data_IF_984584003732
#
_entry.id   IF_984584003732
#
_cell.length_a   1.000
_cell.length_b   1.000
_cell.length_c   1.000
_cell.angle_alpha   90.00
_cell.angle_beta   90.00
_cell.angle_gamma   90.00
#
_symmetry.space_group_name_H-M   'P 1'
#
loop_
_entity.id
_entity.type
_entity.pdbx_description
1 polymer ?
#
# COMPACT_ATOMS: atom_id res chain seq x y z
N UNK A 1 7.88 -1.80 -16.50
CA UNK A 1 9.40 -0.90 -16.19
C UNK A 1 9.90 -2.31 -15.76
N UNK A 2 9.87 -3.33 -15.38
CA UNK A 2 10.38 -4.68 -14.93
C UNK A 2 10.25 -5.52 -15.51
N UNK A 3 9.22 -5.92 -16.54
CA UNK A 3 8.72 -7.07 -17.11
C UNK A 3 10.49 -7.73 -18.10
N UNK A 4 10.98 -6.68 -18.74
CA UNK A 4 11.81 -6.91 -19.72
C UNK A 4 13.50 -7.00 -18.99
N UNK A 5 13.38 -7.17 -17.80
CA UNK A 5 14.95 -6.89 -17.12
C UNK A 5 14.80 -8.47 -16.06
N UNK A 6 16.27 -8.94 -15.78
CA UNK A 6 15.98 -9.67 -14.71
C UNK A 6 15.43 -9.17 -13.20
N UNK A 7 14.46 -10.23 -12.88
CA UNK A 7 13.69 -10.37 -11.74
C UNK A 7 14.40 -10.71 -10.70
N UNK A 8 15.74 -10.58 -10.00
CA UNK A 8 15.76 -11.21 -8.25
C UNK A 8 14.50 -11.71 -7.68
N UNK A 9 14.88 -13.23 -7.05
CA UNK A 9 13.54 -13.26 -5.91
C UNK A 9 13.25 -12.66 -4.88
N UNK A 10 13.82 -11.24 -4.72
CA UNK A 10 13.52 -10.07 -3.95
C UNK A 10 13.53 -8.73 -4.88
N UNK A 11 12.29 -7.83 -4.96
CA UNK A 11 12.32 -6.68 -5.73
C UNK A 11 11.93 -5.48 -4.74
N UNK A 12 12.93 -4.52 -4.19
CA UNK A 12 12.51 -3.79 -3.21
C UNK A 12 11.97 -2.74 -4.15
N UNK A 13 10.70 -1.98 -4.22
CA UNK A 13 9.63 -1.01 -4.87
C UNK A 13 9.50 0.42 -4.22
N UNK A 14 10.07 0.27 -2.60
CA UNK A 14 9.75 1.66 -2.10
C UNK A 14 10.64 1.41 -0.66
N UNK A 15 11.74 2.27 -0.38
CA UNK A 15 12.18 2.55 0.69
C UNK A 15 12.50 3.36 1.38
N UNK A 16 11.70 4.28 2.76
CA UNK A 16 11.76 5.83 3.05
C UNK A 16 13.42 6.21 2.88
N UNK A 17 14.30 5.01 3.16
CA UNK A 17 15.58 5.19 3.00
C UNK A 17 16.84 5.88 1.89
N UNK A 18 16.09 5.42 0.69
CA UNK A 18 16.56 5.80 -0.38
C UNK A 18 16.71 7.22 -0.71
N UNK A 19 17.49 7.24 -2.04
CA UNK A 19 18.18 9.05 -2.32
C UNK A 19 16.61 9.30 -2.68
N UNK A 20 16.30 9.01 -3.53
CA UNK A 20 14.71 9.11 -4.21
C UNK A 20 13.66 8.15 -4.00
N UNK A 21 13.21 8.04 -2.38
CA UNK A 21 12.19 7.21 -2.34
C UNK A 21 10.85 7.24 -3.62
N UNK A 22 10.75 8.59 -3.95
CA UNK A 22 9.37 8.46 -4.84
C UNK A 22 9.64 8.77 -6.08
N UNK A 23 10.73 8.46 -6.80
CA UNK A 23 11.16 8.69 -8.04
C UNK A 23 10.33 7.57 -9.16
N UNK A 24 9.56 6.68 -8.59
CA UNK A 24 9.37 5.58 -9.32
C UNK A 24 7.73 6.09 -9.24
N UNK A 25 7.04 7.13 -8.44
CA UNK A 25 6.41 6.84 -7.64
C UNK A 25 5.18 8.38 -7.98
N UNK A 26 4.16 8.23 -8.34
CA UNK A 26 3.08 9.52 -8.78
C UNK A 26 2.61 9.93 -6.99
N UNK A 27 3.20 11.24 -6.73
CA UNK A 27 2.28 11.39 -5.39
C UNK A 27 0.56 12.40 -5.95
N UNK A 28 -0.03 11.64 -5.12
CA UNK A 28 -0.92 12.93 -5.58
C UNK A 28 -2.06 13.66 -4.36
N UNK A 29 -1.89 14.91 -4.30
CA UNK A 29 -2.92 15.41 -2.61
C UNK A 29 -3.88 16.03 -2.89
N UNK A 30 -4.84 15.88 -1.94
CA UNK A 30 -5.77 16.71 -2.06
C UNK A 30 -6.06 18.44 -2.44
N UNK A 31 -6.43 18.84 -3.28
CA UNK A 31 -6.20 20.12 -3.71
C UNK A 31 -7.37 20.87 -2.67
N UNK A 32 -8.44 20.20 -2.41
CA UNK A 32 -9.48 20.59 -1.52
C UNK A 32 -8.95 21.21 -0.01
N UNK A 33 -7.99 20.29 0.22
CA UNK A 33 -8.14 20.10 1.53
C UNK A 33 -5.95 20.56 1.89
N UNK A 34 -5.78 21.42 1.76
CA UNK A 34 -3.91 21.58 1.28
C UNK A 34 -3.37 21.47 2.40
N UNK A 35 -3.96 22.11 3.66
CA UNK A 35 -3.47 21.85 5.36
C UNK A 35 -2.93 20.64 5.93
N UNK A 36 -4.51 19.87 5.22
CA UNK A 36 -4.64 18.71 6.10
C UNK A 36 -3.93 17.57 5.41
N UNK A 37 -4.02 17.53 4.14
CA UNK A 37 -3.56 16.54 3.03
C UNK A 37 -1.46 16.82 2.41
N UNK A 38 -1.18 15.97 3.22
CA UNK A 38 0.39 16.27 2.98
C UNK A 38 1.22 14.28 2.63
N UNK A 39 1.66 14.89 2.00
CA UNK A 39 2.89 13.71 1.79
C UNK A 39 4.22 14.18 2.12
N UNK A 40 4.96 13.63 3.30
CA UNK A 40 6.19 14.03 3.54
C UNK A 40 6.90 12.87 4.16
N UNK A 41 8.22 13.12 4.61
CA UNK A 41 9.54 12.00 5.08
C UNK A 41 9.56 12.97 6.17
N UNK A 42 9.25 11.89 7.47
CA UNK A 42 9.76 12.67 8.66
C UNK A 42 10.79 11.52 9.31
N UNK A 43 10.70 11.80 10.44
CA UNK A 43 11.47 10.96 11.66
C UNK A 43 10.53 10.11 12.54
N UNK A 44 11.49 8.45 12.61
CA UNK A 44 10.41 7.63 13.02
C UNK A 44 9.77 7.97 14.37
N UNK A 45 10.38 9.14 15.03
CA UNK A 45 10.43 9.07 16.95
C UNK A 45 9.47 10.32 16.47
N UNK A 46 8.84 11.39 15.32
CA UNK A 46 8.30 12.74 15.10
C UNK A 46 7.15 12.08 15.52
N UNK A 47 6.23 12.48 17.07
CA UNK A 47 4.48 12.31 16.75
C UNK A 47 3.74 13.36 15.95
N UNK A 48 2.88 12.68 15.37
CA UNK A 48 1.89 13.25 14.21
C UNK A 48 1.29 15.01 14.47
N UNK A 49 1.55 15.17 16.04
CA UNK A 49 1.11 16.55 16.61
C UNK A 49 2.29 17.36 16.06
N UNK A 50 3.61 17.01 16.70
CA UNK A 50 4.29 17.75 16.29
C UNK A 50 4.46 18.44 14.55
N UNK A 51 4.02 17.98 13.74
CA UNK A 51 4.45 18.46 12.38
C UNK A 51 3.46 19.30 12.02
N UNK A 52 2.20 19.50 13.08
CA UNK A 52 1.55 20.57 12.76
C UNK A 52 1.80 21.82 13.12
N UNK A 53 2.86 21.79 14.48
CA UNK A 53 3.35 22.96 14.75
C UNK A 53 5.05 24.18 14.29
N UNK A 54 5.57 22.53 13.48
CA UNK A 54 6.52 22.85 13.39
C UNK A 54 6.62 23.74 11.97
N UNK A 55 5.63 23.97 11.11
CA UNK A 55 5.12 24.46 10.03
C UNK A 55 5.49 26.41 10.09
N UNK A 56 5.39 27.13 11.30
CA UNK A 56 5.44 28.39 12.08
C UNK A 56 6.38 28.17 12.42
N UNK A 57 7.45 27.92 12.89
CA UNK A 57 8.81 28.25 13.46
C UNK A 57 10.38 27.86 12.35
N UNK A 58 10.47 28.85 11.27
CA UNK A 58 11.61 28.39 10.91
C UNK A 58 12.66 29.36 12.01
N UNK A 59 13.34 28.59 13.39
CA UNK A 59 14.60 29.74 13.38
C UNK A 59 15.62 28.32 13.63
N UNK A 60 17.24 28.58 13.41
CA UNK A 60 18.29 28.06 13.04
C UNK A 60 18.90 28.74 14.70
N UNK A 61 18.91 26.85 15.33
CA UNK A 61 20.03 27.14 16.59
C UNK A 61 20.41 26.00 16.51
N UNK A 62 21.82 26.08 16.44
CA UNK A 62 22.77 24.79 16.23
C UNK A 62 23.20 24.82 18.14
N UNK A 63 22.42 23.54 18.26
CA UNK A 63 22.86 22.96 19.79
C UNK A 63 23.01 21.22 19.85
N UNK A 64 24.39 21.10 20.92
CA UNK A 64 24.66 19.94 21.24
C UNK A 64 24.03 18.38 21.10
N UNK A 65 25.28 17.52 20.65
CA UNK A 65 24.97 15.95 20.56
C UNK A 65 24.10 15.47 22.10
N UNK A 66 23.14 15.05 21.83
CA UNK A 66 22.56 14.34 22.89
C UNK A 66 21.81 12.94 22.23
N UNK A 67 22.19 11.66 22.20
CA UNK A 67 21.49 10.59 22.32
C UNK A 67 21.36 10.07 20.56
N UNK A 68 22.03 9.33 19.83
CA UNK A 68 21.96 8.80 18.61
C UNK A 68 21.22 7.73 18.65
N UNK A 69 19.66 8.01 18.79
CA UNK A 69 19.09 6.99 18.57
C UNK A 69 18.70 7.20 17.08
N UNK A 70 18.91 6.39 16.29
CA UNK A 70 19.11 6.20 14.47
C UNK A 70 17.25 6.88 14.15
N UNK A 71 17.29 7.69 13.81
CA UNK A 71 16.43 8.53 13.33
C UNK A 71 16.37 7.98 12.11
N UNK A 72 15.32 7.05 11.82
CA UNK A 72 15.17 6.42 10.12
C UNK A 72 14.34 7.58 9.57
N UNK A 73 14.32 8.39 8.17
CA UNK A 73 12.95 8.76 7.13
C UNK A 73 12.10 7.72 7.72
N UNK A 74 10.74 8.31 7.15
CA UNK A 74 9.36 7.72 7.20
C UNK A 74 8.51 8.25 6.41
N UNK A 75 8.07 7.75 5.18
CA UNK A 75 7.20 8.34 4.19
C UNK A 75 5.66 8.60 4.82
N UNK A 76 5.38 9.59 5.40
CA UNK A 76 3.72 10.29 5.92
C UNK A 76 3.13 10.56 4.90
N UNK A 77 1.83 9.58 4.97
CA UNK A 77 0.98 10.47 3.56
C UNK A 77 -0.18 10.74 4.73
N UNK A 78 -0.59 11.88 5.02
CA UNK A 78 -1.77 12.50 5.74
C UNK A 78 -3.12 12.69 4.45
N UNK A 79 -4.46 12.63 5.25
CA UNK A 79 -5.43 13.26 4.58
C UNK A 79 -6.73 12.71 5.17
N UNK A 80 -8.12 14.00 5.45
CA UNK A 80 -8.89 13.53 5.70
C UNK A 80 -9.64 12.67 4.52
N UNK A 81 -9.37 12.73 3.32
CA UNK A 81 -10.37 12.35 2.35
C UNK A 81 -8.97 11.04 1.85
N UNK A 82 -9.53 9.97 1.94
CA UNK A 82 -8.65 9.04 1.53
C UNK A 82 -8.24 8.97 0.01
N UNK A 83 -9.55 8.90 -0.34
CA UNK A 83 -9.07 8.49 -2.40
C UNK A 83 -8.48 9.61 -2.54
N UNK A 84 -8.46 11.16 -2.44
CA UNK A 84 -7.76 12.30 -3.40
C UNK A 84 -6.37 12.37 -2.89
N UNK A 85 -5.64 11.20 -1.75
CA UNK A 85 -4.39 11.91 -1.54
C UNK A 85 -3.43 10.23 -1.27
N UNK A 86 -2.70 9.87 -2.12
CA UNK A 86 -2.22 8.84 -2.28
C UNK A 86 -0.72 8.97 -3.33
N UNK A 87 -0.01 7.71 -3.47
CA UNK A 87 1.24 7.35 -3.99
C UNK A 87 0.68 6.30 -4.98
N UNK A 88 0.70 6.55 -6.12
CA UNK A 88 1.02 5.43 -7.23
C UNK A 88 2.10 4.74 -7.94
N UNK A 89 2.44 3.49 -8.18
CA UNK A 89 3.46 2.76 -8.89
C UNK A 89 3.39 2.26 -10.01
N UNK A 90 3.05 2.56 -11.32
CA UNK A 90 4.58 3.40 -12.07
C UNK A 90 3.59 4.63 -11.82
N UNK A 91 4.51 6.18 -11.86
CA UNK A 91 3.96 7.06 -11.75
C UNK A 91 2.96 7.69 -12.94
N UNK A 92 3.33 6.92 -14.44
CA UNK A 92 2.01 7.10 -15.31
C UNK A 92 1.31 6.26 -15.56
N UNK A 93 -0.23 6.37 -15.42
CA UNK A 93 -1.17 5.26 -15.96
C UNK A 93 -1.25 3.91 -16.44
N UNK A 94 -0.20 4.96 -17.83
CA UNK A 94 -0.10 3.55 -18.89
C UNK A 94 0.87 2.81 -18.86
N UNK A 95 1.49 3.05 -18.07
CA UNK A 95 2.82 2.54 -17.69
C UNK A 95 2.22 0.83 -16.87
N UNK A 96 3.02 -0.53 -16.41
CA UNK A 96 2.90 -1.62 -15.60
C UNK A 96 4.49 -1.52 -15.41
N UNK A 97 4.23 -2.24 -14.18
CA UNK A 97 5.24 -2.46 -13.35
C UNK A 97 5.99 -3.74 -13.83
N UNK A 98 4.97 -4.83 -14.08
CA UNK A 98 5.53 -6.13 -15.01
C UNK A 98 6.27 -6.89 -13.75
N UNK A 99 5.97 -6.76 -12.43
CA UNK A 99 6.94 -7.57 -11.62
C UNK A 99 5.82 -8.78 -11.52
N UNK A 100 6.83 -9.73 -11.78
CA UNK A 100 6.45 -11.64 -11.82
C UNK A 100 6.20 -11.96 -10.16
N UNK A 101 6.79 -11.34 -9.21
CA UNK A 101 6.85 -11.92 -7.96
C UNK A 101 5.55 -11.82 -7.04
N UNK A 102 5.40 -13.34 -6.66
CA UNK A 102 3.56 -13.46 -6.36
C UNK A 102 3.68 -12.72 -4.74
N UNK A 103 4.96 -12.76 -3.82
CA UNK A 103 4.48 -11.99 -2.42
C UNK A 103 4.27 -10.64 -2.67
N UNK A 104 3.72 -9.99 -2.08
CA UNK A 104 3.72 -8.73 -1.75
C UNK A 104 4.22 -8.67 -0.25
N UNK A 105 4.92 -7.85 0.03
CA UNK A 105 5.16 -7.45 1.36
C UNK A 105 5.24 -5.73 1.83
N UNK A 106 4.23 -5.10 2.74
CA UNK A 106 4.42 -3.85 3.03
C UNK A 106 4.84 -3.69 4.71
N UNK A 107 5.74 -3.23 4.77
CA UNK A 107 6.16 -2.49 6.07
C UNK A 107 5.82 -0.89 6.44
N UNK A 108 4.68 -1.48 7.21
CA UNK A 108 4.01 -0.09 7.54
C UNK A 108 3.51 0.70 9.44
N UNK A 109 3.08 1.61 9.65
CA UNK A 109 3.06 2.02 11.24
C UNK A 109 1.44 1.99 11.10
N UNK A 110 0.98 1.25 12.03
CA UNK A 110 -0.50 1.85 12.04
C UNK A 110 -0.83 3.31 12.67
N UNK A 111 -1.43 4.03 12.15
CA UNK A 111 -1.48 5.60 12.67
C UNK A 111 -3.49 5.39 13.40
N UNK A 112 -4.11 4.22 13.46
CA UNK A 112 -5.28 4.07 13.96
C UNK A 112 -6.31 4.75 13.81
N UNK A 113 -5.97 5.04 12.24
CA UNK A 113 -6.60 6.17 11.34
C UNK A 113 -7.32 5.24 9.79
N UNK A 114 -8.40 5.56 8.98
CA UNK A 114 -9.16 4.83 8.05
C UNK A 114 -7.70 4.61 7.11
N UNK A 115 -6.94 3.86 6.24
CA UNK A 115 -6.35 3.83 5.64
C UNK A 115 -6.38 2.41 4.40
N UNK A 116 -6.16 2.55 3.50
CA UNK A 116 -6.00 1.48 2.38
C UNK A 116 -4.74 1.26 1.42
N UNK A 117 -4.58 0.09 1.05
CA UNK A 117 -4.06 0.17 -0.34
C UNK A 117 -4.29 -0.72 -1.40
N UNK A 118 -3.53 -0.45 -2.75
CA UNK A 118 -4.28 -1.13 -3.93
C UNK A 118 -3.30 -1.77 -4.46
N UNK A 119 -3.42 -3.29 -5.19
CA UNK A 119 -2.22 -3.69 -6.00
C UNK A 119 -3.38 -4.28 -7.31
N UNK A 120 -2.66 -3.80 -9.07
CA UNK A 120 -3.46 -4.33 -9.85
C UNK A 120 -2.66 -5.51 -9.85
N UNK A 121 -3.04 -6.26 -10.45
CA UNK A 121 -2.63 -7.77 -10.87
C UNK A 121 -3.08 -8.25 -12.55
N UNK A 122 -2.41 -8.74 -13.05
CA UNK A 122 -2.82 -9.32 -14.48
C UNK A 122 -2.01 -10.63 -14.92
N UNK A 123 -3.01 -11.15 -15.50
CA UNK A 123 -3.10 -12.74 -16.16
C UNK A 123 -2.04 -12.49 -17.45
N UNK A 124 -1.72 -14.36 -18.50
CA UNK A 124 -0.94 -14.32 -18.89
C UNK A 124 -1.61 -13.72 -20.08
N UNK A 125 -3.08 -13.45 -19.90
CA UNK A 125 -4.25 -13.28 -21.43
C UNK A 125 -4.45 -11.30 -21.55
N UNK A 126 -3.68 -10.56 -20.44
CA UNK A 126 -3.93 -9.38 -20.18
C UNK A 126 -5.18 -9.02 -19.28
N UNK A 127 -6.12 -10.17 -19.23
CA UNK A 127 -7.06 -9.83 -18.13
C UNK A 127 -6.25 -9.05 -17.29
N UNK A 128 -6.93 -7.80 -16.35
CA UNK A 128 -6.33 -6.78 -15.30
C UNK A 128 -8.02 -7.19 -14.12
N UNK A 129 -7.24 -6.91 -12.91
CA UNK A 129 -7.78 -7.18 -11.57
C UNK A 129 -7.36 -6.38 -10.75
N UNK A 130 -8.19 -5.96 -9.54
CA UNK A 130 -7.28 -4.44 -8.90
C UNK A 130 -8.07 -5.44 -7.65
N UNK A 131 -6.81 -5.53 -6.22
CA UNK A 131 -6.90 -6.19 -5.10
C UNK A 131 -6.71 -5.35 -4.02
N UNK A 132 -8.05 -4.68 -3.62
CA UNK A 132 -7.62 -3.25 -2.02
C UNK A 132 -7.66 -4.06 -1.23
N UNK A 133 -7.00 -3.72 -0.40
CA UNK A 133 -7.34 -3.74 1.43
C UNK A 133 -7.74 -2.77 2.21
N UNK A 134 -8.30 -2.91 2.82
CA UNK A 134 -9.13 -1.68 3.87
C UNK A 134 -8.79 -1.74 4.94
N UNK A 135 -8.92 -0.95 5.90
CA UNK A 135 -9.28 -1.14 7.27
C UNK A 135 -10.47 -1.16 8.08
N UNK A 136 -11.51 -0.02 6.96
CA UNK A 136 -12.83 0.31 7.24
C UNK A 136 -14.07 -1.04 6.50
N UNK A 137 -13.03 -1.73 5.98
CA UNK A 137 -13.62 -2.81 5.29
C UNK A 137 -14.06 -4.16 6.39
N UNK A 138 -15.45 -4.59 6.60
CA UNK A 138 -15.58 -5.76 7.08
C UNK A 138 -15.51 -7.11 6.59
N UNK A 139 -16.01 -7.11 5.00
CA UNK A 139 -16.20 -8.44 4.59
C UNK A 139 -15.62 -8.20 3.49
N UNK A 140 -15.73 -9.45 3.04
CA UNK A 140 -14.98 -9.79 1.42
C UNK A 140 -15.79 -9.16 0.41
N UNK A 141 -15.52 -8.39 -0.09
CA UNK A 141 -16.58 -8.07 -1.78
C UNK A 141 -16.05 -7.57 -3.15
N UNK A 142 -16.67 -8.07 -4.21
CA UNK A 142 -16.13 -8.39 -5.31
C UNK A 142 -16.68 -7.42 -6.34
N UNK A 143 -16.30 -6.24 -6.81
CA UNK A 143 -17.14 -5.36 -7.70
C UNK A 143 -16.47 -5.56 -8.88
N UNK A 144 -17.52 -6.03 -9.80
CA UNK A 144 -17.46 -6.26 -11.33
C UNK A 144 -17.35 -4.80 -11.90
N UNK A 145 -16.50 -5.14 -13.14
CA UNK A 145 -16.19 -3.76 -14.20
C UNK A 145 -15.12 -4.19 -15.25
N UNK A 146 -15.13 -3.62 -15.83
CA UNK A 146 -13.83 -3.38 -16.79
C UNK A 146 -12.82 -3.70 -16.42
N UNK A 147 -12.52 -3.54 -15.07
CA UNK A 147 -11.08 -4.01 -14.53
C UNK A 147 -12.07 -4.60 -12.78
N UNK A 148 -12.04 -5.52 -12.74
CA UNK A 148 -12.69 -6.18 -11.41
C UNK A 148 -12.06 -5.67 -9.92
N UNK A 149 -12.79 -5.17 -9.14
CA UNK A 149 -11.77 -5.13 -7.72
C UNK A 149 -11.81 -5.91 -6.33
N UNK A 150 -11.22 -6.71 -6.33
CA UNK A 150 -11.72 -7.38 -4.54
C UNK A 150 -10.82 -6.64 -3.81
N UNK A 151 -12.35 -6.32 -2.47
CA UNK A 151 -12.03 -5.31 -1.61
C UNK A 151 -11.67 -6.68 -0.43
N UNK A 152 -10.89 -6.10 0.22
CA UNK A 152 -10.50 -7.23 1.26
C UNK A 152 -9.91 -6.57 2.98
N UNK A 153 -11.24 -7.04 3.81
CA UNK A 153 -10.74 -6.75 4.97
C UNK A 153 -9.16 -6.48 5.85
N UNK A 154 -8.66 -5.54 6.17
CA UNK A 154 -7.38 -5.30 6.44
C UNK A 154 -7.59 -5.35 8.01
N UNK A 155 -7.81 -6.24 8.79
CA UNK A 155 -7.44 -6.38 10.18
C UNK A 155 -6.06 -6.10 10.76
N UNK A 156 -5.82 -5.09 11.86
CA UNK A 156 -4.90 -4.93 12.05
C UNK A 156 -4.86 -5.29 13.72
N UNK A 157 -3.54 -5.79 14.27
CA UNK A 157 -3.89 -6.21 15.81
C UNK A 157 -4.11 -4.70 16.64
N UNK A 158 -4.60 -5.08 17.70
CA UNK A 158 -5.05 -4.03 18.56
C UNK A 158 -3.67 -3.24 19.16
N UNK A 159 -4.53 -2.24 19.53
CA UNK A 159 -3.20 -1.64 20.73
C UNK A 159 -2.87 -2.23 21.41
N UNK A 160 -1.97 -2.65 21.24
CA UNK A 160 -1.16 -3.50 23.07
C UNK A 160 0.31 -2.54 23.45
N UNK A 161 -0.04 -2.42 25.21
CA UNK A 161 1.00 -1.44 25.51
C UNK A 161 2.68 -1.90 25.50
N UNK A 162 2.55 -2.97 25.02
CA UNK A 162 4.05 -3.95 25.14
C UNK A 162 4.47 -4.20 23.70
N UNK A 163 4.25 -3.26 22.67
CA UNK A 163 4.91 -3.35 21.43
C UNK A 163 5.92 -2.77 21.48
N UNK A 164 7.30 -2.84 21.67
CA UNK A 164 8.15 -2.44 21.38
C UNK A 164 8.33 -1.19 20.07
N UNK A 165 8.17 -1.96 18.98
CA UNK A 165 7.71 -1.04 18.13
C UNK A 165 6.16 -1.25 17.52
N UNK A 166 5.47 -0.23 17.09
CA UNK A 166 4.23 -0.17 16.42
C UNK A 166 4.06 -0.29 15.23
N UNK A 167 5.34 -1.52 14.58
CA UNK A 167 5.86 -1.83 13.09
C UNK A 167 5.05 -2.50 12.38
N UNK A 168 4.11 -2.94 11.63
CA UNK A 168 3.73 -4.34 10.75
C UNK A 168 4.38 -4.28 9.51
N UNK A 169 4.21 -5.93 9.47
CA UNK A 169 4.72 -6.16 8.47
C UNK A 169 3.78 -7.23 7.44
N UNK A 170 3.24 -6.45 6.48
CA UNK A 170 1.78 -7.36 6.12
C UNK A 170 2.39 -7.80 5.03
N UNK A 171 2.21 -9.22 4.96
CA UNK A 171 2.91 -10.37 3.55
C UNK A 171 1.70 -11.11 2.96
N UNK A 172 1.05 -10.58 1.58
CA UNK A 172 0.17 -11.60 0.72
C UNK A 172 0.66 -12.34 -0.51
N UNK A 173 -0.03 -13.49 -0.27
CA UNK A 173 0.17 -13.95 -2.15
C UNK A 173 -0.51 -14.02 -2.95
N UNK A 174 -0.37 -12.79 -4.00
CA UNK A 174 -1.14 -12.24 -4.80
C UNK A 174 -1.55 -13.06 -5.17
N UNK A 175 -1.14 -14.53 -5.61
CA UNK A 175 -1.33 -15.85 -6.77
C UNK A 175 -3.32 -16.42 -5.90
N UNK A 176 -3.15 -16.38 -4.63
CA UNK A 176 -3.65 -16.62 -3.68
C UNK A 176 -4.75 -16.28 -4.14
N UNK A 177 -5.29 -15.05 -3.69
CA UNK A 177 -6.09 -13.43 -3.79
C UNK A 177 -6.41 -13.68 -5.62
N UNK A 178 -5.78 -13.90 -6.26
CA UNK A 178 -6.18 -13.87 -7.85
C UNK A 178 -7.27 -14.86 -8.05
N UNK A 179 -7.28 -16.18 -7.49
CA UNK A 179 -7.96 -17.05 -7.28
C UNK A 179 -9.27 -16.85 -6.79
N UNK A 180 -9.56 -15.76 -6.19
CA UNK A 180 -11.07 -15.30 -5.55
C UNK A 180 -11.74 -14.70 -6.70
N UNK A 181 -11.05 -13.91 -7.63
CA UNK A 181 -11.93 -13.31 -8.76
C UNK A 181 -13.00 -14.61 -9.35
N UNK A 182 -12.71 -15.55 -9.33
CA UNK A 182 -13.47 -16.48 -9.55
C UNK A 182 -14.64 -16.55 -8.70
N UNK A 183 -14.65 -16.73 -7.59
CA UNK A 183 -15.88 -16.55 -6.43
C UNK A 183 -16.90 -15.60 -6.53
N UNK A 184 -17.39 -16.24 -7.14
CA UNK A 184 -19.10 -15.93 -7.31
C UNK A 184 -20.33 -15.65 -6.29
N UNK A 185 -19.49 -15.91 -5.01
CA UNK A 185 -19.98 -16.00 -3.58
C UNK A 185 -19.44 -14.07 -2.99
N UNK A 186 -18.66 -13.50 -3.60
CA UNK A 186 -18.07 -12.34 -3.53
C UNK A 186 -18.74 -11.59 -4.06
N UNK A 187 -19.64 -11.68 -4.83
CA UNK A 187 -19.89 -10.65 -6.21
C UNK A 187 -20.80 -9.78 -5.53
N UNK A 188 -20.73 -8.28 -5.41
CA UNK A 188 -21.61 -8.01 -4.44
C UNK A 188 -22.65 -7.33 -5.57
N UNK A 189 -24.12 -8.09 -5.37
CA UNK A 189 -24.93 -7.35 -6.52
C UNK A 189 -25.86 -6.32 -5.90
N UNK A 190 -26.09 -5.35 -6.71
CA UNK A 190 -26.52 -3.81 -6.29
C UNK A 190 -27.52 -4.63 -5.34
N UNK A 191 -28.12 -4.23 -3.97
CA UNK A 191 -29.29 -4.36 -3.34
C UNK A 191 -30.07 -3.62 -4.04
N UNK A 192 -31.14 -4.07 -4.90
CA UNK A 192 -32.39 -3.65 -5.08
C UNK A 192 -32.93 -2.27 -4.80
N UNK A 193 -32.75 -1.09 -6.16
CA UNK A 193 -33.55 -0.12 -6.74
C UNK A 193 -33.97 -0.11 -7.42
N UNK A 194 -35.67 -0.16 -7.57
CA UNK A 194 -36.52 -0.18 -8.78
C UNK A 194 -36.30 -0.30 -10.14
N UNK A 195 -36.88 -1.07 -11.10
CA UNK A 195 -37.49 -1.41 -12.11
C UNK A 195 -36.31 -0.73 -13.08
N UNK A 196 -36.07 -1.72 -13.92
CA UNK A 196 -35.86 -1.78 -15.32
C UNK A 196 -34.77 -3.45 -15.39
N UNK A 197 -35.65 -4.01 -16.44
CA UNK A 197 -35.05 -5.22 -17.04
C UNK A 197 -33.83 -4.44 -17.58
N UNK A 198 -32.56 -4.69 -17.03
CA UNK A 198 -31.26 -5.42 -17.58
C UNK A 198 -30.50 -5.84 -16.55
N UNK A 199 -30.70 -7.01 -17.44
CA UNK A 199 -29.41 -8.62 -16.63
C UNK A 199 -28.31 -8.48 -17.32
N UNK A 200 -27.58 -7.32 -16.42
CA UNK A 200 -26.24 -7.15 -16.69
C UNK A 200 -25.52 -8.11 -16.30
N UNK A 201 -25.11 -9.55 -17.49
CA UNK A 201 -24.39 -10.68 -17.02
C UNK A 201 -23.09 -9.85 -16.45
N UNK A 202 -23.04 -9.43 -15.14
CA UNK A 202 -21.63 -9.31 -14.50
C UNK A 202 -21.06 -10.39 -14.34
N UNK A 203 -20.14 -10.48 -15.59
CA UNK A 203 -19.56 -12.15 -15.24
C UNK A 203 -17.75 -11.34 -15.13
N UNK A 204 -17.22 -11.13 -14.21
CA UNK A 204 -15.84 -11.53 -13.86
C UNK A 204 -15.07 -12.49 -14.37
N UNK A 205 -14.23 -11.90 -15.61
CA UNK A 205 -13.16 -12.55 -16.01
C UNK A 205 -12.26 -13.40 -14.65
N UNK A 206 -12.04 -14.97 -14.86
CA UNK A 206 -11.39 -15.65 -14.14
C UNK A 206 -9.22 -14.79 -14.34
N UNK A 207 -8.95 -14.60 -13.04
CA UNK A 207 -7.65 -14.07 -13.09
C UNK A 207 -6.86 -14.91 -12.90
N UNK A 208 -5.90 -15.10 -13.33
CA UNK A 208 -4.57 -15.60 -12.53
C UNK A 208 -3.76 -14.71 -12.39
N UNK A 209 -3.13 -15.04 -11.18
CA UNK A 209 -1.63 -14.47 -11.34
C UNK A 209 -0.35 -14.64 -12.40
N UNK A 210 -0.70 -13.72 -12.81
CA UNK A 210 1.35 -13.34 -14.17
C UNK A 210 2.06 -12.40 -13.55
N UNK A 211 1.20 -11.22 -13.54
CA UNK A 211 2.22 -9.82 -13.13
C UNK A 211 1.23 -9.06 -12.18
N UNK A 212 2.25 -7.88 -11.22
CA UNK A 212 2.11 -6.61 -10.57
C UNK A 212 1.97 -5.75 -11.93
N UNK A 213 0.24 -5.03 -11.95
CA UNK A 213 0.64 -3.97 -12.77
C UNK A 213 0.75 -2.83 -12.74
N UNK A 214 0.63 -2.38 -11.06
CA UNK A 214 1.28 -0.96 -10.24
C UNK A 214 0.41 -1.44 -8.38
N UNK A 215 0.69 -0.81 -7.91
CA UNK A 215 0.64 -0.36 -6.47
C UNK A 215 0.22 0.88 -5.87
N UNK A 216 -0.78 1.11 -5.27
CA UNK A 216 -1.32 2.11 -4.90
C UNK A 216 -1.48 2.68 -3.61
N UNK A 217 -0.95 3.38 -2.85
CA UNK A 217 -0.65 3.13 -1.28
C UNK A 217 -2.22 4.68 -1.12
N UNK A 218 -3.19 4.83 -0.29
CA UNK A 218 -3.59 5.85 0.37
C UNK A 218 -3.66 6.23 1.40
N UNK A 219 -3.79 7.06 1.74
CA UNK A 219 -3.29 8.49 3.16
C UNK A 219 -4.12 7.52 3.89
N UNK A 220 -3.33 8.33 5.63
CA UNK A 220 -3.22 7.86 6.77
C UNK A 220 -2.74 6.95 7.40
N UNK A 221 -1.34 6.42 6.65
CA UNK A 221 -0.45 5.72 6.70
C UNK A 221 1.05 6.13 6.97
N UNK A 222 2.10 5.45 8.07
CA UNK A 222 3.40 5.33 7.78
C UNK A 222 4.28 4.46 7.10
N UNK A 223 4.77 4.74 6.07
CA UNK A 223 5.42 3.31 5.02
C UNK A 223 6.72 3.81 5.26
N UNK A 224 7.58 2.66 5.24
CA UNK A 224 8.97 2.31 5.77
C UNK A 224 9.89 1.61 4.37
N UNK A 225 8.91 0.49 3.48
CA UNK A 225 9.17 -0.66 2.43
C UNK A 225 7.88 -1.05 2.35
N UNK A 226 8.53 -1.22 0.78
CA UNK A 226 7.68 -2.28 0.08
C UNK A 226 8.22 -2.62 -1.12
N UNK A 227 8.00 -4.43 -1.22
CA UNK A 227 8.81 -4.95 -1.71
C UNK A 227 8.11 -6.53 -2.12
N UNK A 228 9.03 -7.16 -3.08
CA UNK A 228 7.85 -8.51 -3.92
C UNK A 228 9.22 -9.42 -3.70
N UNK A 229 8.55 -10.48 -3.44
CA UNK A 229 9.40 -11.83 -3.50
C UNK A 229 8.75 -12.93 -3.60
N UNK A 230 9.91 -14.02 -4.11
CA UNK A 230 9.27 -15.24 -4.94
C UNK A 230 8.59 -16.09 -3.63
N UNK A 231 9.09 -16.13 -2.79
CA UNK A 231 8.31 -17.28 -1.42
C UNK A 231 8.21 -16.36 -0.43
N UNK A 232 7.06 -17.09 0.74
CA UNK A 232 6.70 -16.02 1.80
C UNK A 232 7.98 -15.99 2.53
N UNK A 233 8.00 -14.83 3.27
CA UNK A 233 9.00 -14.19 4.18
C UNK A 233 9.04 -16.01 5.48
N UNK A 234 9.95 -15.95 5.66
CA UNK A 234 9.72 -17.17 6.70
C UNK A 234 10.27 -16.71 8.11
N UNK A 235 9.64 -16.38 9.00
CA UNK A 235 10.53 -15.92 10.58
C UNK A 235 11.35 -16.76 10.18
N UNK A 236 12.60 -15.96 11.31
CA UNK A 236 14.05 -16.50 10.99
C UNK A 236 14.97 -16.97 10.00
N UNK A 237 14.44 -16.54 8.81
CA UNK A 237 15.59 -16.41 7.77
C UNK A 237 16.07 -15.22 7.66
N UNK A 238 17.48 -14.78 7.57
CA UNK A 238 18.41 -14.14 7.77
C UNK A 238 18.11 -13.20 6.51
N UNK A 239 17.45 -12.04 6.84
CA UNK A 239 16.97 -10.78 5.89
C UNK A 239 18.30 -10.31 5.12
N UNK A 240 18.42 -9.80 4.08
CA UNK A 240 19.73 -9.09 3.64
C UNK A 240 19.59 -7.92 4.93
N UNK A 241 20.48 -7.08 5.49
CA UNK A 241 20.29 -6.41 6.52
C UNK A 241 19.89 -5.12 6.18
N UNK A 242 19.54 -4.54 5.13
CA UNK A 242 18.49 -3.84 4.37
C UNK A 242 17.04 -3.83 4.34
N UNK A 243 16.46 -5.36 5.41
CA UNK A 243 15.10 -5.70 5.28
C UNK A 243 14.75 -6.06 6.77
N UNK A 244 15.98 -5.77 7.50
CA UNK A 244 15.77 -5.99 8.99
C UNK A 244 15.11 -5.15 9.62
N UNK A 245 14.45 -5.44 10.75
CA UNK A 245 13.82 -4.32 11.61
C UNK A 245 14.85 -3.97 12.21
N UNK A 246 15.74 -2.71 12.48
CA UNK A 246 16.46 -2.54 13.22
C UNK A 246 16.62 -2.49 14.67
N UNK A 247 16.28 -3.49 15.73
CA UNK A 247 15.30 -3.58 17.11
C UNK A 247 14.79 -4.64 17.58
#
# INVERSE_FOLDING_TARGET
MFRNQFQSSVISLFSSTGSQPLGLWRSEVDVGLPKDSHITLISDSADPKELSDALDYVSLEEGEAMSKTLVHPILHIQSPTLNSTFIRCPSSSNDSLGIMLPWLHIQFRNLYKPWAFEVGISDSSRHQGAIRYSTFQEEAALLPGAVPLLILPLKLPPKTVSSLTSWCTLSVDLRVLASHFRSSELITRPSDEVNGSGSYNSTVPAIRFSEVVYVKVYANCRLRRLWFSEEKEREGVRRPWELELYG
#
